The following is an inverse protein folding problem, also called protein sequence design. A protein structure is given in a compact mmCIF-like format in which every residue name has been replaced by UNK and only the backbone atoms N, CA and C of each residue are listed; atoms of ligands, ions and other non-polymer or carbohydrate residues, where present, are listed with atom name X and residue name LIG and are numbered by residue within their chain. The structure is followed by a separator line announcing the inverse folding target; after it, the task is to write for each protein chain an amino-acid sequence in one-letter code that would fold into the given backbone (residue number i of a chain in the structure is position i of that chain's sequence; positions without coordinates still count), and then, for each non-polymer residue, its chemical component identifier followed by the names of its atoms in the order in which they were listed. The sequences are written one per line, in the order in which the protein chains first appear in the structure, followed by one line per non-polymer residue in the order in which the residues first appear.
data_IF_156122281226
#
_entry.id   IF_156122281226
#
_cell.length_a   1.000
_cell.length_b   1.000
_cell.length_c   1.000
_cell.angle_alpha   90.00
_cell.angle_beta   90.00
_cell.angle_gamma   90.00
#
_symmetry.space_group_name_H-M   'P 1'
#
loop_
_entity.id
_entity.type
_entity.pdbx_description
1 polymer ?
#
# COMPACT_ATOMS: atom_id res chain seq x y z
N UNK A 1 3.04 -11.51 1.21
CA UNK A 1 4.06 -11.99 0.01
C UNK A 1 3.10 -12.04 -0.91
N UNK A 2 3.15 -11.69 -2.51
CA UNK A 2 2.60 -12.19 -3.54
C UNK A 2 2.72 -13.48 -4.31
N UNK A 3 3.42 -14.76 -3.26
CA UNK A 3 3.85 -15.99 -3.93
C UNK A 3 3.00 -16.92 -4.26
N UNK A 4 2.86 -16.87 -5.73
CA UNK A 4 2.05 -17.95 -6.36
C UNK A 4 1.80 -17.68 -7.81
N UNK A 5 2.31 -18.19 -8.38
CA UNK A 5 1.64 -19.45 -9.39
C UNK A 5 1.69 -20.76 -9.93
N UNK A 6 1.55 -21.45 -9.22
CA UNK A 6 2.18 -22.85 -9.18
C UNK A 6 2.57 -23.29 -10.64
N UNK A 7 3.70 -24.01 -11.04
CA UNK A 7 4.36 -25.35 -11.61
C UNK A 7 4.25 -27.18 -11.31
N UNK A 8 3.06 -27.37 -11.08
CA UNK A 8 2.57 -28.88 -10.53
C UNK A 8 3.72 -29.61 -11.66
N UNK A 9 5.08 -30.38 -10.11
CA UNK A 9 5.82 -31.00 -10.50
C UNK A 9 6.63 -31.95 -9.75
N UNK A 10 6.10 -32.91 -9.99
CA UNK A 10 6.18 -34.25 -8.84
C UNK A 10 7.85 -34.21 -8.58
N UNK A 11 8.24 -34.40 -7.70
CA UNK A 11 9.40 -34.94 -7.15
C UNK A 11 9.64 -33.81 -5.70
N UNK A 12 9.81 -34.93 -4.61
CA UNK A 12 10.75 -35.22 -3.12
C UNK A 12 11.95 -34.24 -3.59
N UNK A 13 11.28 -32.58 -2.88
CA UNK A 13 12.65 -31.72 -2.62
C UNK A 13 12.24 -30.55 -2.59
N UNK A 14 12.79 -29.99 -1.68
CA UNK A 14 12.17 -28.02 -1.49
C UNK A 14 11.86 -27.19 -2.71
N UNK A 15 10.91 -26.25 -2.40
CA UNK A 15 10.37 -25.55 -3.59
C UNK A 15 11.74 -24.87 -3.76
N UNK A 16 12.43 -24.57 -5.00
CA UNK A 16 13.70 -23.75 -4.98
C UNK A 16 12.77 -22.51 -5.59
N UNK A 17 13.58 -21.52 -4.83
CA UNK A 17 13.32 -20.35 -4.79
C UNK A 17 12.99 -19.79 -6.43
N UNK A 18 11.96 -19.21 -7.26
CA UNK A 18 11.95 -18.65 -8.54
C UNK A 18 12.85 -17.39 -8.83
N UNK A 19 13.83 -17.02 -9.74
CA UNK A 19 14.77 -15.88 -9.92
C UNK A 19 13.89 -14.58 -9.79
N UNK A 20 14.25 -13.65 -9.54
CA UNK A 20 13.59 -12.65 -9.81
C UNK A 20 13.49 -11.91 -11.04
N UNK A 21 12.60 -11.98 -11.43
CA UNK A 21 11.77 -11.35 -12.29
C UNK A 21 11.88 -9.62 -12.58
N UNK A 22 12.80 -9.08 -13.07
CA UNK A 22 12.97 -7.48 -12.83
C UNK A 22 12.24 -6.78 -14.29
N UNK A 23 11.09 -5.82 -13.58
CA UNK A 23 10.42 -5.42 -14.77
C UNK A 23 10.92 -4.24 -15.18
N UNK A 24 10.86 -3.95 -16.73
CA UNK A 24 11.29 -2.69 -17.28
C UNK A 24 10.99 -1.26 -16.48
N UNK A 25 11.71 -0.60 -16.72
CA UNK A 25 12.00 0.23 -16.04
C UNK A 25 10.82 1.68 -16.95
N UNK A 26 10.39 1.31 -18.30
CA UNK A 26 10.17 2.00 -19.22
C UNK A 26 8.27 1.70 -18.94
N UNK A 27 8.37 0.54 -18.40
CA UNK A 27 6.48 -0.25 -18.71
C UNK A 27 5.55 0.79 -18.19
N UNK A 28 4.73 0.97 -18.82
CA UNK A 28 3.55 2.26 -18.82
C UNK A 28 3.14 2.42 -17.64
N UNK A 29 2.73 3.15 -17.42
CA UNK A 29 2.17 3.48 -15.76
C UNK A 29 0.93 2.78 -15.80
N UNK A 30 0.04 2.68 -14.78
CA UNK A 30 -1.25 2.71 -14.63
C UNK A 30 -1.89 3.64 -14.40
N UNK A 31 -3.34 3.33 -14.83
CA UNK A 31 -4.03 4.88 -14.06
C UNK A 31 -4.22 4.56 -12.72
N UNK A 32 -3.71 5.85 -12.02
CA UNK A 32 -4.21 6.28 -10.65
C UNK A 32 -5.33 6.95 -10.22
N UNK A 33 -6.24 6.72 -9.56
CA UNK A 33 -7.64 6.95 -8.89
C UNK A 33 -6.94 7.85 -7.90
N UNK A 34 -7.01 8.83 -7.76
CA UNK A 34 -7.26 10.24 -6.68
C UNK A 34 -8.33 10.30 -6.03
N UNK A 35 -8.37 10.22 -4.93
CA UNK A 35 -10.26 10.93 -4.33
C UNK A 35 -10.04 12.08 -4.04
N UNK A 36 -11.64 11.99 -4.65
CA UNK A 36 -11.76 13.58 -5.12
C UNK A 36 -12.03 14.28 -3.68
N UNK A 37 -12.38 15.55 -3.61
CA UNK A 37 -12.78 16.32 -2.80
C UNK A 37 -13.42 16.23 -1.78
N UNK A 38 -14.78 15.56 -2.01
CA UNK A 38 -15.63 15.11 -0.74
C UNK A 38 -15.11 14.31 -0.03
N UNK A 39 -14.68 13.32 -0.58
CA UNK A 39 -14.16 12.04 -0.31
C UNK A 39 -13.12 12.70 1.05
N UNK A 40 -11.87 13.33 0.59
CA UNK A 40 -10.95 14.06 1.58
C UNK A 40 -11.46 14.77 2.36
N UNK A 41 -12.56 15.16 2.42
CA UNK A 41 -13.27 16.32 3.67
C UNK A 41 -13.88 15.00 4.33
N UNK A 42 -14.42 14.12 4.01
CA UNK A 42 -14.90 13.10 4.36
C UNK A 42 -14.02 12.21 5.45
N UNK A 43 -12.62 12.36 4.59
CA UNK A 43 -11.58 11.29 5.28
C UNK A 43 -10.80 12.80 6.86
N UNK A 44 -10.64 13.96 6.17
CA UNK A 44 -10.44 14.77 7.42
C UNK A 44 -11.35 14.73 8.69
N UNK A 45 -12.86 15.03 8.48
CA UNK A 45 -13.92 14.89 9.27
C UNK A 45 -13.48 13.56 10.47
N UNK A 46 -13.27 12.29 9.78
CA UNK A 46 -13.07 10.57 10.32
C UNK A 46 -11.73 11.14 11.13
N UNK A 47 -10.64 11.95 10.40
CA UNK A 47 -9.40 11.68 10.99
C UNK A 47 -9.85 13.09 12.67
N UNK A 48 -10.64 14.18 12.81
CA UNK A 48 -11.12 14.76 13.78
C UNK A 48 -11.46 13.67 15.11
N UNK A 49 -12.21 12.72 14.81
CA UNK A 49 -13.03 11.50 15.30
C UNK A 49 -12.24 11.31 16.34
N UNK A 50 -11.11 10.71 15.33
CA UNK A 50 -10.09 9.69 16.08
C UNK A 50 -9.15 10.65 17.00
N UNK A 51 -8.94 11.65 16.79
CA UNK A 51 -8.09 12.81 17.51
C UNK A 51 -9.14 13.13 19.14
N UNK A 52 -10.35 13.42 18.57
CA UNK A 52 -10.86 13.34 19.86
C UNK A 52 -10.78 12.00 20.49
N UNK A 53 -11.38 10.95 19.94
CA UNK A 53 -11.09 9.51 20.72
C UNK A 53 -9.36 9.24 21.24
N UNK A 54 -8.79 9.65 20.82
CA UNK A 54 -7.06 9.62 21.36
C UNK A 54 -6.86 10.60 22.27
N UNK A 55 -7.06 11.81 22.14
CA UNK A 55 -6.66 13.14 23.25
C UNK A 55 -5.52 13.38 22.41
N UNK A 56 -5.07 13.32 21.58
CA UNK A 56 -3.83 14.29 20.65
C UNK A 56 -4.02 13.78 19.04
N UNK A 57 -2.84 14.20 18.46
CA UNK A 57 -3.42 14.22 16.76
C UNK A 57 -2.83 12.81 16.29
N UNK A 58 -3.93 12.40 15.16
CA UNK A 58 -3.68 11.21 14.75
C UNK A 58 -2.42 11.02 13.81
N UNK A 59 -1.82 10.03 13.87
CA UNK A 59 -0.30 9.71 13.18
C UNK A 59 -0.26 10.11 11.71
N UNK A 60 -1.49 10.53 11.52
CA UNK A 60 -1.50 10.87 10.17
C UNK A 60 -1.09 12.17 9.53
N UNK A 61 -1.84 13.39 10.37
CA UNK A 61 -1.90 14.41 10.58
C UNK A 61 -0.27 15.04 11.40
N UNK A 62 0.18 13.94 11.88
CA UNK A 62 1.51 13.80 12.71
C UNK A 62 2.58 13.65 10.44
N UNK A 63 2.57 12.70 10.25
CA UNK A 63 3.44 12.55 8.76
C UNK A 63 3.27 13.46 7.97
N UNK A 64 1.73 14.62 7.78
CA UNK A 64 1.32 15.47 6.97
C UNK A 64 2.50 16.65 7.11
N UNK A 65 2.62 16.85 8.60
CA UNK A 65 3.57 18.14 9.40
C UNK A 65 5.11 17.74 9.62
N UNK A 66 5.48 16.03 9.47
CA UNK A 66 6.87 16.10 8.95
C UNK A 66 7.99 16.70 8.02
N UNK A 67 8.63 17.71 7.99
CA UNK A 67 9.61 18.05 6.99
C UNK A 67 9.87 16.94 6.19
N UNK A 68 10.04 16.55 5.14
CA UNK A 68 11.33 15.91 4.47
C UNK A 68 12.91 15.82 4.91
#
# INVERSE_FOLDING_TARGET
SLAGEGSDGDGSGRQQPTPIRRLDASRPRTRVIRASEDELAAHLARLAVIEKSAGGPSLWAQLEKAPE
#
